data_IF_544234082866
#
_entry.id   IF_544234082866
#
_cell.length_a   1.000
_cell.length_b   1.000
_cell.length_c   1.000
_cell.angle_alpha   90.00
_cell.angle_beta   90.00
_cell.angle_gamma   90.00
#
_symmetry.space_group_name_H-M   'P 1'
#
loop_
_entity.id
_entity.type
_entity.pdbx_description
1 polymer ?
#
# COMPACT_ATOMS: atom_id res chain seq x y z
N UNK A 1 46.20 -69.61 16.37
CA UNK A 1 44.83 -68.87 17.20
C UNK A 1 44.59 -67.93 16.07
N UNK A 2 44.10 -67.65 15.21
CA UNK A 2 43.36 -66.28 14.08
C UNK A 2 42.35 -65.20 14.41
N UNK A 3 42.54 -64.51 15.01
CA UNK A 3 41.73 -63.58 15.67
C UNK A 3 40.44 -63.04 14.84
N UNK A 4 39.44 -63.50 15.11
CA UNK A 4 38.14 -63.20 13.95
C UNK A 4 38.43 -61.74 14.14
N UNK A 5 38.03 -60.74 13.24
CA UNK A 5 37.65 -59.43 13.50
C UNK A 5 36.21 -59.37 13.25
N UNK A 6 36.57 -58.70 14.25
CA UNK A 6 34.84 -58.40 14.30
C UNK A 6 34.08 -57.78 13.04
N UNK A 7 32.99 -58.17 12.15
CA UNK A 7 32.38 -57.50 10.83
C UNK A 7 31.94 -56.52 11.49
N UNK A 8 31.97 -55.40 10.54
CA UNK A 8 31.36 -53.92 11.02
C UNK A 8 29.61 -54.54 10.81
N UNK A 9 29.03 -53.73 12.15
CA UNK A 9 27.69 -53.78 11.88
C UNK A 9 27.41 -52.57 10.65
N UNK A 10 26.56 -53.48 9.89
CA UNK A 10 26.02 -51.84 8.91
C UNK A 10 24.93 -51.63 9.23
N UNK A 11 25.22 -50.18 9.63
CA UNK A 11 23.90 -49.51 10.63
C UNK A 11 22.53 -49.07 9.06
N UNK A 12 21.73 -50.50 8.91
CA UNK A 12 20.25 -49.48 8.35
C UNK A 12 19.99 -48.75 8.68
N UNK A 13 20.18 -47.80 7.87
CA UNK A 13 18.98 -46.18 8.33
C UNK A 13 17.85 -46.83 7.77
N UNK A 14 16.99 -45.94 8.37
CA UNK A 14 15.64 -46.14 8.33
C UNK A 14 15.13 -46.97 6.97
N UNK A 15 13.94 -47.44 7.12
CA UNK A 15 13.27 -47.44 6.01
C UNK A 15 12.43 -47.27 5.04
N UNK A 16 12.02 -46.09 6.12
CA UNK A 16 11.13 -45.41 5.97
C UNK A 16 11.12 -43.91 5.98
N UNK A 17 11.02 -42.52 5.02
CA UNK A 17 11.12 -41.51 5.68
C UNK A 17 10.52 -40.70 6.96
N UNK A 18 9.05 -41.38 7.27
CA UNK A 18 8.19 -40.97 8.58
C UNK A 18 9.07 -41.65 9.93
N UNK A 19 9.79 -42.68 9.89
CA UNK A 19 11.11 -43.21 11.30
C UNK A 19 12.26 -42.37 11.43
N UNK A 20 12.27 -41.31 10.27
CA UNK A 20 13.60 -40.63 10.34
C UNK A 20 12.90 -39.25 11.30
N UNK A 21 12.02 -39.04 10.90
CA UNK A 21 11.27 -37.99 11.99
C UNK A 21 11.65 -37.84 13.88
N UNK A 22 11.96 -37.14 14.09
CA UNK A 22 12.12 -37.60 15.46
C UNK A 22 10.23 -36.90 16.18
N UNK A 23 10.02 -37.38 17.13
CA UNK A 23 8.60 -37.19 17.65
C UNK A 23 8.32 -35.50 18.59
N UNK A 24 9.70 -35.02 18.55
CA UNK A 24 9.18 -33.05 18.73
C UNK A 24 8.87 -32.83 17.70
N UNK A 25 9.03 -33.42 16.09
CA UNK A 25 8.68 -32.31 14.74
C UNK A 25 7.23 -32.79 14.18
N UNK A 26 7.06 -33.92 15.21
CA UNK A 26 5.53 -34.40 14.70
C UNK A 26 4.62 -33.51 15.23
N UNK A 27 5.06 -32.96 16.57
CA UNK A 27 3.82 -31.96 17.15
C UNK A 27 3.84 -30.73 16.84
N UNK A 28 4.90 -30.43 16.01
CA UNK A 28 5.24 -29.42 15.12
C UNK A 28 3.94 -29.46 14.48
N UNK A 29 4.20 -30.30 13.79
CA UNK A 29 3.83 -30.46 11.68
C UNK A 29 1.91 -30.26 12.49
N UNK A 30 1.64 -31.17 13.36
CA UNK A 30 0.30 -31.08 14.05
C UNK A 30 -0.03 -29.86 14.35
N UNK A 31 0.62 -28.74 15.02
CA UNK A 31 -0.02 -27.36 15.42
C UNK A 31 0.26 -26.86 14.52
N UNK A 32 0.67 -26.81 13.10
CA UNK A 32 1.04 -26.14 12.04
C UNK A 32 -0.18 -26.46 11.44
N UNK A 33 -0.63 -27.44 11.07
CA UNK A 33 -1.81 -27.92 10.38
C UNK A 33 -3.03 -28.13 11.07
N UNK A 34 -2.93 -27.55 12.43
CA UNK A 34 -3.97 -27.44 13.28
C UNK A 34 -4.48 -25.74 13.10
N UNK A 35 -3.57 -24.88 13.34
CA UNK A 35 -3.62 -23.58 12.76
C UNK A 35 -4.19 -23.10 11.60
N UNK A 36 -3.83 -23.93 9.97
CA UNK A 36 -4.38 -23.64 9.42
C UNK A 36 -5.69 -23.84 9.17
N UNK A 37 -5.81 -25.02 9.58
CA UNK A 37 -7.33 -25.58 9.38
C UNK A 37 -8.32 -24.92 10.56
N UNK A 38 -8.17 -24.06 11.69
CA UNK A 38 -8.41 -23.36 12.38
C UNK A 38 -8.67 -22.06 11.51
N UNK A 39 -7.71 -21.76 11.18
CA UNK A 39 -7.63 -20.15 10.19
C UNK A 39 -8.87 -20.47 8.71
N UNK A 40 -8.91 -21.49 8.21
CA UNK A 40 -9.70 -21.86 7.11
C UNK A 40 -11.62 -21.99 7.91
N UNK A 41 -11.38 -22.57 9.33
CA UNK A 41 -12.85 -22.52 9.77
C UNK A 41 -13.36 -21.35 9.82
N UNK A 42 -12.34 -20.55 10.46
CA UNK A 42 -12.91 -19.09 10.82
C UNK A 42 -13.27 -18.22 9.82
N UNK A 43 -12.62 -18.27 8.57
CA UNK A 43 -12.61 -18.09 7.33
C UNK A 43 -13.98 -18.44 6.72
N UNK A 44 -14.74 -19.03 7.09
CA UNK A 44 -15.36 -20.23 6.23
C UNK A 44 -16.85 -19.97 6.92
N UNK A 45 -16.86 -19.67 8.74
CA UNK A 45 -18.02 -19.51 9.37
C UNK A 45 -18.09 -18.21 9.52
N UNK A 46 -17.43 -17.13 9.14
CA UNK A 46 -17.74 -15.85 9.58
C UNK A 46 -17.37 -15.06 8.33
N UNK A 47 -17.57 -15.77 6.80
CA UNK A 47 -17.57 -14.98 5.39
C UNK A 47 -18.51 -13.88 4.68
N UNK A 48 -19.73 -14.32 5.76
CA UNK A 48 -20.97 -13.05 5.79
C UNK A 48 -20.40 -11.77 6.26
N UNK A 49 -19.60 -11.75 7.13
CA UNK A 49 -19.15 -10.76 8.27
C UNK A 49 -17.65 -9.60 8.24
N UNK A 50 -17.47 -9.60 7.02
CA UNK A 50 -16.03 -8.51 7.10
C UNK A 50 -15.48 -7.77 7.98
N UNK A 51 -16.10 -7.84 9.23
CA UNK A 51 -15.95 -6.47 10.29
C UNK A 51 -15.60 -7.80 11.20
N UNK A 52 -16.36 -9.06 11.36
CA UNK A 52 -15.69 -9.97 12.70
C UNK A 52 -14.67 -10.69 12.12
N UNK A 53 -14.51 -11.26 10.49
CA UNK A 53 -13.17 -11.39 9.97
C UNK A 53 -11.99 -10.68 10.55
N UNK A 54 -12.57 -9.32 10.11
CA UNK A 54 -10.87 -8.23 10.53
C UNK A 54 -10.79 -8.22 12.21
N UNK A 55 -11.62 -8.40 12.82
CA UNK A 55 -11.18 -8.34 14.10
C UNK A 55 -11.06 -9.44 14.79
N UNK A 56 -11.01 -10.95 14.34
CA UNK A 56 -10.40 -11.90 14.19
C UNK A 56 -9.12 -12.51 13.84
N UNK A 57 -8.92 -12.04 12.43
CA UNK A 57 -7.48 -11.00 12.19
C UNK A 57 -6.64 -10.61 12.69
N UNK A 58 -7.06 -9.66 13.27
CA UNK A 58 -6.00 -8.68 14.19
C UNK A 58 -6.25 -8.87 15.73
N UNK A 59 -7.03 -10.05 16.24
CA UNK A 59 -6.92 -10.22 17.56
C UNK A 59 -6.01 -12.30 16.82
N UNK A 60 -5.84 -12.52 16.02
CA UNK A 60 -4.62 -13.96 15.50
C UNK A 60 -3.64 -13.28 15.37
N UNK A 61 -3.08 -12.17 14.79
CA UNK A 61 -2.17 -11.44 14.29
C UNK A 61 -1.47 -10.94 15.98
N UNK A 62 -2.49 -10.68 16.58
CA UNK A 62 -1.69 -10.16 18.34
C UNK A 62 -1.21 -10.92 19.14
N UNK A 63 -1.97 -12.33 18.80
CA UNK A 63 -1.89 -13.61 19.85
C UNK A 63 -0.66 -13.70 19.14
N UNK A 64 -0.10 -14.01 18.23
CA UNK A 64 0.60 -14.59 17.12
C UNK A 64 2.00 -13.90 17.48
N UNK A 65 1.69 -12.69 17.16
CA UNK A 65 3.24 -11.31 17.44
C UNK A 65 3.81 -11.69 19.36
N UNK A 66 2.49 -11.66 20.14
CA UNK A 66 3.19 -11.89 21.48
C UNK A 66 3.29 -13.42 21.98
N UNK A 67 3.26 -14.36 21.30
CA UNK A 67 3.87 -15.54 21.05
C UNK A 67 5.30 -15.64 20.87
N UNK A 68 5.56 -15.07 19.89
CA UNK A 68 6.49 -15.36 18.95
C UNK A 68 7.73 -14.49 19.52
N UNK A 69 7.46 -13.67 20.34
CA UNK A 69 7.97 -12.39 20.72
C UNK A 69 8.64 -13.22 22.49
N UNK A 70 7.82 -13.94 23.02
CA UNK A 70 8.17 -14.37 24.05
C UNK A 70 8.90 -15.86 23.72
N UNK A 71 8.71 -16.55 22.75
CA UNK A 71 9.57 -17.55 22.16
C UNK A 71 10.81 -16.85 22.03
N UNK A 72 11.33 -15.86 21.23
CA UNK A 72 12.46 -14.89 20.63
C UNK A 72 12.95 -14.71 22.12
N UNK A 73 12.76 -14.09 23.38
CA UNK A 73 13.18 -13.36 24.81
C UNK A 73 13.54 -15.10 25.40
N UNK A 74 12.62 -16.05 25.19
CA UNK A 74 13.11 -17.25 25.90
C UNK A 74 14.35 -17.97 25.16
N UNK A 75 14.32 -17.79 24.22
CA UNK A 75 15.97 -17.96 22.81
C UNK A 75 16.87 -17.35 23.49
N UNK A 76 16.80 -15.81 23.80
CA UNK A 76 17.87 -15.23 24.14
C UNK A 76 18.17 -15.27 25.57
N UNK A 77 17.55 -15.59 26.44
CA UNK A 77 17.46 -16.04 27.87
C UNK A 77 18.53 -17.20 28.09
N UNK A 78 17.86 -18.16 27.15
CA UNK A 78 18.96 -19.02 27.11
C UNK A 78 20.25 -18.94 26.71
N UNK A 79 20.25 -18.43 25.34
CA UNK A 79 21.64 -18.45 24.60
C UNK A 79 22.68 -17.71 25.45
N UNK A 80 22.08 -16.53 26.33
CA UNK A 80 22.92 -15.45 27.09
C UNK A 80 23.12 -16.49 28.67
N UNK A 81 22.30 -17.44 28.78
CA UNK A 81 22.89 -18.37 29.90
C UNK A 81 23.89 -19.65 30.24
N UNK A 82 24.09 -19.61 29.12
CA UNK A 82 25.50 -20.38 28.14
C UNK A 82 26.43 -19.81 27.80
N UNK A 83 26.70 -18.06 27.48
CA UNK A 83 27.59 -17.39 26.93
C UNK A 83 27.35 -16.11 27.04
N UNK A 84 28.52 -15.40 27.96
CA UNK A 84 28.30 -14.04 28.12
C UNK A 84 28.31 -13.05 26.87
N UNK A 85 28.56 -13.72 25.91
CA UNK A 85 28.57 -13.31 24.27
C UNK A 85 27.45 -12.50 23.54
N UNK A 86 26.61 -12.59 24.30
CA UNK A 86 24.80 -12.36 23.72
C UNK A 86 24.29 -11.25 24.25
N UNK A 87 24.18 -10.12 23.97
CA UNK A 87 23.69 -8.79 24.30
C UNK A 87 22.04 -8.67 23.95
N UNK A 88 21.22 -8.18 24.63
CA UNK A 88 19.94 -7.61 24.41
C UNK A 88 19.84 -7.27 22.80
N UNK A 89 20.36 -6.41 22.38
CA UNK A 89 20.68 -5.75 21.04
C UNK A 89 21.02 -6.86 20.04
N UNK A 90 21.44 -8.15 19.97
CA UNK A 90 21.47 -9.31 19.21
C UNK A 90 20.10 -9.59 19.05
N UNK A 91 19.10 -9.39 19.49
CA UNK A 91 17.75 -9.90 19.28
C UNK A 91 17.39 -8.85 17.82
N UNK A 92 17.88 -7.88 17.68
CA UNK A 92 17.22 -7.46 16.08
C UNK A 92 18.50 -7.48 15.36
N UNK A 93 19.92 -7.63 15.81
CA UNK A 93 21.01 -7.28 14.81
C UNK A 93 21.16 -9.15 14.40
N UNK A 94 21.16 -9.91 15.08
CA UNK A 94 21.50 -11.81 14.56
C UNK A 94 20.28 -12.33 15.43
N UNK A 95 19.06 -12.28 14.83
CA UNK A 95 18.13 -13.06 15.79
C UNK A 95 18.20 -14.47 15.18
N UNK A 96 18.84 -15.30 14.34
CA UNK A 96 18.97 -16.62 13.87
C UNK A 96 20.63 -17.12 14.54
N UNK A 97 21.61 -16.11 14.72
CA UNK A 97 22.09 -16.92 15.80
C UNK A 97 21.76 -16.46 17.17
N UNK A 98 20.98 -16.59 17.34
CA UNK A 98 20.50 -16.27 19.02
C UNK A 98 19.76 -18.07 19.15
N UNK A 99 18.94 -18.32 17.99
CA UNK A 99 18.46 -19.75 17.97
C UNK A 99 19.53 -20.84 18.18
N UNK A 100 20.53 -20.82 17.55
CA UNK A 100 21.50 -21.71 17.55
C UNK A 100 21.54 -22.55 18.74
N UNK A 101 22.07 -22.12 19.74
CA UNK A 101 21.80 -22.82 21.03
C UNK A 101 20.73 -23.78 21.56
N UNK A 102 19.13 -23.34 20.91
CA UNK A 102 18.50 -23.98 21.62
C UNK A 102 17.79 -24.88 20.05
N UNK A 103 18.52 -24.96 19.17
CA UNK A 103 18.50 -25.89 18.09
C UNK A 103 19.71 -27.22 18.51
N UNK A 104 21.08 -26.94 19.26
CA UNK A 104 21.87 -27.63 19.66
C UNK A 104 21.27 -28.40 20.54
N UNK A 105 19.83 -28.01 21.47
CA UNK A 105 19.44 -28.72 22.83
C UNK A 105 18.33 -29.79 22.17
N UNK A 106 17.79 -29.96 21.23
CA UNK A 106 17.14 -30.47 20.95
C UNK A 106 17.12 -32.02 21.19
N UNK A 107 16.23 -32.37 21.83
CA UNK A 107 14.50 -32.31 21.72
C UNK A 107 14.12 -31.38 23.05
N UNK A 108 15.09 -31.10 23.74
CA UNK A 108 14.74 -30.50 25.49
C UNK A 108 14.44 -29.58 25.21
N UNK A 109 14.52 -28.32 23.89
CA UNK A 109 13.99 -27.32 24.11
C UNK A 109 13.51 -26.73 22.89
N UNK A 110 12.65 -27.99 22.19
CA UNK A 110 11.52 -27.76 21.21
C UNK A 110 10.69 -27.29 21.07
N UNK A 111 9.89 -27.18 22.52
CA UNK A 111 8.64 -25.91 22.82
C UNK A 111 9.15 -24.76 22.07
N UNK A 112 10.01 -24.24 22.44
CA UNK A 112 10.54 -22.88 22.25
C UNK A 112 10.57 -22.85 20.71
N UNK A 113 10.88 -23.78 20.15
CA UNK A 113 10.69 -24.03 18.50
C UNK A 113 9.57 -23.78 18.26
N UNK A 114 8.54 -24.55 18.69
CA UNK A 114 7.05 -24.64 18.42
C UNK A 114 6.76 -23.49 18.71
N UNK A 115 6.70 -22.83 19.72
CA UNK A 115 6.25 -21.64 20.26
C UNK A 115 6.38 -20.43 18.52
N UNK A 116 7.71 -20.25 18.20
CA UNK A 116 7.95 -19.59 17.56
C UNK A 116 7.60 -19.94 16.27
N UNK A 117 7.63 -20.79 15.37
CA UNK A 117 6.97 -21.13 14.35
C UNK A 117 5.50 -21.44 14.45
N UNK A 118 4.82 -21.94 15.52
CA UNK A 118 3.18 -21.99 15.37
C UNK A 118 2.58 -20.36 15.19
N UNK A 119 3.45 -19.26 15.81
CA UNK A 119 2.97 -17.69 16.11
C UNK A 119 3.24 -17.75 14.62
N UNK A 120 4.34 -17.89 13.99
CA UNK A 120 4.72 -16.99 12.70
C UNK A 120 3.65 -17.87 11.57
N UNK A 121 3.46 -18.92 11.86
CA UNK A 121 2.37 -19.64 11.09
C UNK A 121 0.79 -18.81 11.15
N UNK A 122 0.42 -18.67 12.35
CA UNK A 122 -1.07 -18.36 12.73
C UNK A 122 -0.33 -16.76 11.96
N UNK A 123 0.24 -15.88 12.34
CA UNK A 123 0.34 -14.52 11.98
C UNK A 123 0.87 -14.75 10.66
N UNK A 124 0.88 -15.21 9.68
CA UNK A 124 0.86 -15.82 8.24
C UNK A 124 -0.63 -15.94 7.81
N UNK A 125 -1.09 -16.59 8.46
CA UNK A 125 -2.68 -17.52 8.13
C UNK A 125 -3.72 -16.37 8.38
N UNK A 126 -3.51 -15.51 9.43
CA UNK A 126 -3.75 -14.60 9.64
C UNK A 126 -4.49 -13.16 8.61
N UNK A 127 -3.31 -12.80 7.89
CA UNK A 127 -3.11 -12.22 6.71
C UNK A 127 -3.58 -12.79 5.44
N UNK A 128 -2.93 -13.93 5.14
CA UNK A 128 -3.19 -14.81 3.86
C UNK A 128 -4.59 -15.51 3.90
N UNK A 129 -5.19 -16.12 4.94
CA UNK A 129 -6.50 -17.46 4.90
C UNK A 129 -7.51 -16.23 5.73
N UNK A 130 -7.85 -16.01 6.76
CA UNK A 130 -8.84 -15.09 7.40
C UNK A 130 -8.84 -13.93 6.72
N UNK A 131 -7.86 -13.31 6.08
CA UNK A 131 -8.30 -12.05 4.92
C UNK A 131 -8.89 -10.89 5.58
N UNK A 132 -9.41 -9.98 5.28
CA UNK A 132 -10.25 -8.66 5.42
C UNK A 132 -9.38 -7.54 6.44
N UNK A 133 -8.32 -7.82 6.20
CA UNK A 133 -7.23 -5.96 6.55
C UNK A 133 -7.61 -5.23 4.70
N UNK A 134 -8.07 -4.57 5.37
CA UNK A 134 -7.93 -3.16 3.82
C UNK A 134 -6.56 -2.73 4.28
N UNK A 135 -6.05 -3.20 3.81
CA UNK A 135 -4.60 -2.63 3.77
C UNK A 135 -4.60 -1.11 2.97
N UNK A 136 -5.04 -1.22 2.16
CA UNK A 136 -5.20 0.22 1.55
C UNK A 136 -5.80 1.43 2.32
N UNK A 137 -7.17 1.18 3.57
CA UNK A 137 -7.60 2.15 4.32
C UNK A 137 -6.86 2.33 5.01
N UNK A 138 -5.56 1.86 5.25
CA UNK A 138 -4.52 1.97 6.59
C UNK A 138 -3.76 2.98 6.01
N UNK A 139 -3.45 2.98 4.44
CA UNK A 139 -2.40 3.64 4.12
C UNK A 139 -3.17 5.09 3.58
N UNK A 140 -4.50 4.95 2.87
CA UNK A 140 -5.78 6.33 2.59
C UNK A 140 -5.96 7.04 3.60
N UNK A 141 -6.13 6.32 4.85
CA UNK A 141 -6.26 7.46 6.38
C UNK A 141 -4.92 7.83 6.44
N UNK A 142 -3.52 7.44 6.05
CA UNK A 142 -2.48 7.95 6.71
C UNK A 142 -2.15 9.69 5.90
N UNK A 143 -3.18 10.08 5.65
CA UNK A 143 -2.90 11.67 5.12
C UNK A 143 -1.76 11.93 3.61
N UNK A 144 -1.59 10.68 3.18
CA UNK A 144 -1.01 10.70 1.86
C UNK A 144 -1.59 11.03 0.96
N UNK A 145 -1.90 12.37 0.30
CA UNK A 145 -2.33 12.34 -1.03
C UNK A 145 -1.48 12.05 -2.08
N UNK A 146 -2.63 11.49 -2.55
CA UNK A 146 -1.96 10.87 -3.96
C UNK A 146 -1.54 11.72 -5.04
N UNK A 147 0.21 11.54 -5.50
CA UNK A 147 0.65 12.53 -6.20
C UNK A 147 -0.14 12.36 -7.95
N UNK A 148 -0.15 13.58 -8.89
CA UNK A 148 -0.58 13.22 -10.09
C UNK A 148 0.44 12.73 -10.73
N UNK A 149 0.03 12.02 -11.55
CA UNK A 149 0.67 11.69 -13.14
C UNK A 149 2.05 12.40 -13.73
N UNK A 150 3.17 11.74 -13.69
CA UNK A 150 4.52 12.68 -14.50
C UNK A 150 4.07 13.41 -15.61
N UNK A 151 3.13 12.50 -16.66
CA UNK A 151 3.02 13.07 -17.70
C UNK A 151 2.13 14.34 -17.88
N UNK A 152 1.06 14.40 -16.45
CA UNK A 152 0.20 15.37 -16.58
C UNK A 152 0.76 16.56 -16.02
N UNK A 153 2.12 16.36 -14.78
CA UNK A 153 2.62 17.74 -14.66
C UNK A 153 3.82 17.60 -16.30
N UNK A 154 4.56 17.12 -16.70
CA UNK A 154 5.15 17.23 -17.86
C UNK A 154 4.53 18.26 -18.89
N UNK A 155 3.45 18.07 -19.40
CA UNK A 155 2.42 18.43 -20.24
C UNK A 155 2.26 20.44 -19.68
N UNK A 156 1.98 20.28 -18.28
CA UNK A 156 2.07 21.35 -17.53
C UNK A 156 3.15 22.45 -17.79
N UNK A 157 4.23 21.94 -17.59
CA UNK A 157 5.54 22.66 -17.35
C UNK A 157 5.80 23.09 -19.33
N UNK A 158 5.44 21.77 -20.15
CA UNK A 158 5.41 21.88 -21.35
C UNK A 158 4.51 23.54 -21.83
N UNK A 159 3.49 23.89 -21.65
CA UNK A 159 2.78 24.85 -21.46
C UNK A 159 3.01 26.13 -20.94
N UNK A 160 3.78 25.80 -19.61
CA UNK A 160 4.32 27.04 -19.10
C UNK A 160 5.34 27.71 -19.71
N UNK A 161 6.42 26.69 -20.33
CA UNK A 161 7.40 27.68 -21.09
C UNK A 161 6.92 28.14 -22.44
N UNK A 162 5.93 27.76 -23.28
CA UNK A 162 5.02 28.40 -24.43
C UNK A 162 4.52 29.17 -24.38
N UNK A 163 4.07 29.61 -23.16
CA UNK A 163 3.26 30.99 -22.16
C UNK A 163 4.55 32.12 -21.69
N UNK A 164 5.54 31.46 -22.06
CA UNK A 164 6.93 32.60 -21.38
C UNK A 164 6.87 32.65 -19.80
N UNK A 165 6.79 31.64 -18.88
CA UNK A 165 6.86 31.56 -17.81
C UNK A 165 8.32 31.32 -17.06
N UNK A 166 9.02 31.89 -16.05
CA UNK A 166 10.20 31.40 -15.44
C UNK A 166 10.47 30.18 -15.50
N UNK A 167 12.10 30.08 -16.20
CA UNK A 167 12.45 28.66 -15.93
C UNK A 167 12.88 27.94 -14.52
N UNK A 168 13.17 28.97 -13.91
CA UNK A 168 14.06 28.26 -12.27
C UNK A 168 12.35 27.66 -11.62
N UNK A 169 10.94 28.16 -11.86
CA UNK A 169 9.88 27.46 -11.71
C UNK A 169 9.61 26.04 -11.49
N UNK A 170 10.23 25.28 -12.89
CA UNK A 170 9.96 24.57 -13.31
C UNK A 170 10.93 22.96 -12.70
N UNK A 171 12.23 23.26 -12.72
CA UNK A 171 12.99 22.50 -12.24
C UNK A 171 12.81 22.14 -10.49
N UNK A 172 11.78 22.66 -10.27
CA UNK A 172 11.39 22.21 -8.65
C UNK A 172 9.93 21.69 -8.94
N UNK A 173 9.30 21.83 -9.72
CA UNK A 173 8.15 20.93 -9.77
C UNK A 173 8.34 19.90 -10.54
N UNK A 174 9.72 19.43 -11.34
CA UNK A 174 10.07 18.03 -11.83
C UNK A 174 10.89 17.54 -10.46
N UNK A 175 11.62 17.75 -9.86
CA UNK A 175 12.21 17.15 -9.07
C UNK A 175 11.17 16.62 -7.92
N UNK A 176 10.38 17.47 -7.61
CA UNK A 176 9.22 16.82 -6.45
C UNK A 176 8.52 15.30 -7.19
N UNK A 177 8.54 15.69 -8.34
CA UNK A 177 7.89 14.30 -8.64
C UNK A 177 8.58 12.78 -9.56
N UNK A 178 10.26 13.46 -9.71
CA UNK A 178 11.14 12.18 -9.63
C UNK A 178 11.26 11.62 -8.40
N UNK A 179 11.05 12.14 -7.35
CA UNK A 179 11.22 11.33 -5.83
C UNK A 179 9.95 10.50 -5.63
N UNK A 180 8.80 10.46 -6.54
CA UNK A 180 7.65 9.38 -6.88
C UNK A 180 8.18 8.41 -7.52
N UNK A 181 8.95 7.09 -7.09
CA UNK A 181 9.16 5.82 -7.86
C UNK A 181 8.07 5.74 -8.69
N UNK A 182 8.60 4.82 -9.90
CA UNK A 182 7.69 4.57 -11.04
C UNK A 182 7.40 3.28 -10.33
N UNK A 183 5.15 3.37 -9.91
CA UNK A 183 5.01 2.46 -9.78
C UNK A 183 4.36 2.19 -10.82
N UNK A 184 5.03 0.98 -11.70
CA UNK A 184 4.57 0.15 -12.38
C UNK A 184 3.17 -0.34 -12.48
N UNK A 185 1.79 0.34 -12.67
CA UNK A 185 0.60 -0.50 -12.34
C UNK A 185 1.01 -2.02 -12.49
N UNK A 186 0.59 -2.85 -11.54
CA UNK A 186 -0.29 -4.64 -12.08
C UNK A 186 -1.16 -4.31 -12.80
N UNK A 187 -1.13 -5.07 -14.11
CA UNK A 187 -2.23 -5.50 -15.09
C UNK A 187 -3.45 -6.14 -14.42
N UNK A 188 -4.53 -5.75 -14.12
CA UNK A 188 -5.96 -6.08 -13.11
C UNK A 188 -6.57 -6.85 -14.04
N UNK A 189 -6.81 -7.94 -13.03
CA UNK A 189 -8.01 -8.74 -13.48
C UNK A 189 -9.81 -8.67 -13.22
N UNK A 190 -10.08 -8.76 -14.06
CA UNK A 190 -11.44 -7.77 -14.59
C UNK A 190 -12.43 -8.50 -13.23
N UNK A 191 -12.76 -7.13 -12.55
CA UNK A 191 -14.07 -6.76 -11.24
C UNK A 191 -14.75 -5.84 -12.30
N UNK A 192 -15.36 -4.84 -11.54
CA UNK A 192 -17.17 -4.23 -12.17
C UNK A 192 -16.70 -3.36 -12.48
N UNK A 193 -17.24 -3.20 -13.85
CA UNK A 193 -16.78 -2.26 -15.01
C UNK A 193 -16.80 -0.59 -14.17
N UNK A 194 -16.26 -0.16 -13.28
CA UNK A 194 -16.11 1.35 -13.02
C UNK A 194 -16.31 2.60 -13.78
N UNK A 195 -16.63 3.74 -13.64
CA UNK A 195 -16.35 4.50 -14.78
C UNK A 195 -15.28 4.94 -14.85
N UNK A 196 -14.46 5.42 -16.25
CA UNK A 196 -13.26 5.73 -16.23
C UNK A 196 -12.92 7.02 -15.58
N UNK A 197 -11.71 6.50 -15.06
CA UNK A 197 -11.06 7.93 -13.78
C UNK A 197 -9.65 8.79 -15.11
N UNK A 198 -9.62 9.93 -15.20
CA UNK A 198 -8.63 10.94 -15.27
C UNK A 198 -8.42 12.10 -14.53
N UNK A 199 -7.50 12.57 -14.48
CA UNK A 199 -6.50 13.56 -13.99
C UNK A 199 -6.59 14.29 -14.75
N UNK A 200 -7.14 15.64 -13.96
CA UNK A 200 -7.62 17.18 -14.72
C UNK A 200 -6.89 18.02 -13.46
N UNK A 201 -6.56 19.29 -14.81
CA UNK A 201 -6.05 20.11 -13.73
C UNK A 201 -7.08 21.29 -14.15
N UNK A 202 -7.49 21.94 -12.76
CA UNK A 202 -8.47 23.33 -12.76
C UNK A 202 -7.44 24.22 -13.06
N UNK A 203 -7.92 24.73 -14.10
CA UNK A 203 -7.51 25.98 -14.69
C UNK A 203 -8.45 27.64 -14.77
N UNK A 204 -9.36 26.85 -14.12
CA UNK A 204 -9.83 28.00 -13.40
C UNK A 204 -11.18 27.98 -13.30
N UNK A 205 -12.28 28.87 -13.01
CA UNK A 205 -13.79 28.82 -12.18
C UNK A 205 -14.84 29.68 -12.77
N UNK A 206 -15.98 29.38 -12.79
CA UNK A 206 -17.38 30.52 -12.63
C UNK A 206 -17.70 30.63 -11.16
N UNK A 207 -17.73 32.55 -10.89
CA UNK A 207 -18.77 32.66 -10.44
C UNK A 207 -20.05 32.57 -10.57
N UNK A 208 -21.03 32.81 -9.33
CA UNK A 208 -22.77 33.47 -9.38
C UNK A 208 -22.50 35.22 -9.13
N UNK A 209 -23.63 35.40 -8.74
CA UNK A 209 -23.72 36.88 -8.14
C UNK A 209 -23.13 37.35 -7.15
N UNK A 210 -23.03 36.22 -6.18
CA UNK A 210 -22.48 36.07 -4.82
C UNK A 210 -21.25 35.94 -4.68
N UNK A 211 -20.81 35.83 -6.23
CA UNK A 211 -19.49 35.64 -5.67
C UNK A 211 -19.03 34.41 -5.44
N UNK A 212 -19.32 33.50 -5.59
CA UNK A 212 -19.26 31.60 -5.36
C UNK A 212 -18.94 31.36 -6.24
N UNK A 213 -18.10 30.13 -6.04
CA UNK A 213 -17.63 29.14 -7.31
C UNK A 213 -19.10 28.42 -7.62
N UNK A 214 -19.42 27.88 -8.50
CA UNK A 214 -20.48 27.09 -9.70
C UNK A 214 -19.78 26.06 -10.61
N UNK A 215 -19.00 26.12 -11.25
CA UNK A 215 -18.57 25.31 -12.11
C UNK A 215 -16.48 25.31 -12.30
N UNK A 216 -15.82 24.59 -12.06
CA UNK A 216 -14.66 24.07 -12.32
C UNK A 216 -14.35 24.07 -13.75
N UNK A 217 -13.39 24.96 -14.49
CA UNK A 217 -12.86 24.16 -15.39
C UNK A 217 -11.86 23.39 -15.75
N UNK A 218 -12.10 22.66 -16.39
CA UNK A 218 -10.86 20.90 -16.20
C UNK A 218 -10.46 21.05 -17.44
N UNK A 219 -9.09 21.12 -17.46
CA UNK A 219 -8.07 20.72 -18.80
C UNK A 219 -7.25 19.28 -18.57
N UNK A 220 -6.86 18.55 -19.46
CA UNK A 220 -6.10 17.27 -19.35
C UNK A 220 -5.15 16.97 -21.04
N UNK A 221 -4.99 16.46 -20.82
CA UNK A 221 -3.65 15.81 -21.90
C UNK A 221 -4.67 15.22 -22.90
N UNK A 222 -4.80 15.68 -24.62
CA UNK A 222 -5.77 15.29 -25.16
C UNK A 222 -4.89 14.92 -26.56
N UNK A 223 -3.79 14.21 -26.97
CA UNK A 223 -3.19 13.57 -28.05
C UNK A 223 -1.67 14.62 -27.77
N UNK A 224 -0.94 14.73 -26.77
CA UNK A 224 0.40 15.39 -25.94
C UNK A 224 -0.20 16.99 -26.02
N UNK A 225 -1.05 17.21 -25.99
CA UNK A 225 -1.49 18.97 -25.90
C UNK A 225 -2.50 19.17 -24.55
N UNK A 226 -1.84 19.80 -23.89
CA UNK A 226 -3.05 20.16 -22.94
C UNK A 226 -4.69 20.89 -23.45
N UNK A 227 -5.46 20.42 -23.14
CA UNK A 227 -6.89 20.73 -23.70
C UNK A 227 -8.22 21.03 -22.72
N UNK A 228 -8.90 22.13 -23.11
CA UNK A 228 -10.20 22.04 -21.91
C UNK A 228 -10.81 20.83 -22.19
N UNK A 229 -11.28 20.11 -21.61
CA UNK A 229 -11.96 18.76 -21.49
C UNK A 229 -13.54 18.85 -20.77
N UNK A 230 -14.06 19.85 -19.85
CA UNK A 230 -15.28 19.49 -19.51
C UNK A 230 -15.03 21.15 -18.65
N UNK A 231 -16.77 21.12 -17.54
CA UNK A 231 -16.42 21.70 -16.96
C UNK A 231 -17.64 20.83 -15.94
N UNK A 232 -17.10 21.01 -14.22
CA UNK A 232 -18.29 20.56 -13.35
C UNK A 232 -18.73 21.70 -12.66
N UNK A 233 -19.93 21.00 -12.29
CA UNK A 233 -20.60 21.78 -11.01
C UNK A 233 -20.10 21.44 -9.51
N UNK A 234 -19.90 22.21 -8.58
CA UNK A 234 -19.69 22.58 -7.71
C UNK A 234 -20.66 21.34 -6.88
N UNK A 235 -22.03 21.60 -7.08
CA UNK A 235 -23.27 20.31 -6.82
C UNK A 235 -22.55 19.04 -6.75
N UNK A 236 -21.69 18.09 -5.78
CA UNK A 236 -21.57 17.21 -6.39
C UNK A 236 -19.68 16.86 -5.59
N UNK A 237 -19.05 17.99 -4.96
CA UNK A 237 -18.03 18.17 -5.09
C UNK A 237 -17.77 18.19 -3.14
N UNK A 238 -17.27 17.49 -2.50
CA UNK A 238 -17.40 17.11 -0.97
C UNK A 238 -16.74 18.34 -0.34
N UNK A 239 -17.64 18.62 0.52
CA UNK A 239 -17.56 19.86 1.57
C UNK A 239 -16.28 20.52 1.98
N UNK A 240 -15.80 18.97 2.10
CA UNK A 240 -14.08 19.33 2.87
C UNK A 240 -13.19 19.86 1.20
N UNK A 241 -13.11 19.13 0.41
CA UNK A 241 -12.66 19.79 -0.71
C UNK A 241 -13.30 21.19 -1.62
N UNK A 242 -14.49 21.42 -1.49
CA UNK A 242 -14.76 22.89 -1.46
C UNK A 242 -14.19 23.74 -0.41
N UNK A 243 -14.09 23.67 0.48
CA UNK A 243 -13.70 24.12 1.36
C UNK A 243 -11.76 24.89 1.36
N UNK A 244 -11.27 23.50 0.94
CA UNK A 244 -9.75 23.55 0.50
C UNK A 244 -9.60 24.46 -0.90
N UNK A 245 -10.63 24.55 -2.10
CA UNK A 245 -10.09 24.57 -3.04
C UNK A 245 -10.67 26.61 -2.68
N UNK A 246 -12.07 26.70 -1.76
CA UNK A 246 -12.41 28.24 -1.73
C UNK A 246 -11.26 28.90 -0.78
N UNK A 247 -10.51 28.62 -0.26
CA UNK A 247 -9.36 28.92 0.71
C UNK A 247 -8.04 29.55 -0.09
N UNK A 248 -7.99 28.49 -1.07
CA UNK A 248 -7.01 28.55 -1.84
C UNK A 248 -7.11 29.03 -3.06
N UNK A 249 -8.27 28.67 -4.24
CA UNK A 249 -8.37 29.85 -5.39
C UNK A 249 -8.21 31.47 -5.43
N UNK A 250 -8.29 31.99 -4.31
CA UNK A 250 -8.08 33.11 -4.39
C UNK A 250 -6.99 33.31 -4.43
N UNK A 251 -6.05 33.33 -4.09
CA UNK A 251 -4.24 33.32 -3.93
C UNK A 251 -3.91 33.10 -5.27
N UNK A 252 -4.52 31.99 -6.09
CA UNK A 252 -4.05 31.57 -7.48
C UNK A 252 -4.77 32.03 -8.88
N UNK A 253 -5.40 33.77 -8.25
CA UNK A 253 -5.84 34.11 -9.69
C UNK A 253 -5.02 34.67 -10.07
N UNK A 254 -5.22 34.58 -11.50
CA UNK A 254 -4.50 35.13 -12.88
C UNK A 254 -5.35 36.02 -13.74
N UNK A 255 -4.60 36.75 -14.25
CA UNK A 255 -5.30 37.37 -15.39
C UNK A 255 -5.67 37.00 -16.69
N UNK A 256 -5.05 36.36 -17.18
CA UNK A 256 -4.83 35.72 -18.31
C UNK A 256 -4.75 34.16 -18.14
N UNK A 257 -5.92 33.98 -19.20
CA UNK A 257 -5.91 31.89 -19.14
C UNK A 257 -4.88 31.42 -19.38
N UNK A 258 -4.50 29.92 -18.57
CA UNK A 258 -3.25 29.47 -19.03
C UNK A 258 -3.33 28.37 -20.14
N UNK A 259 -4.88 28.13 -20.59
CA UNK A 259 -5.86 27.51 -21.31
C UNK A 259 -6.60 27.96 -22.33
N UNK A 260 -6.31 28.55 -23.70
CA UNK A 260 -6.97 29.17 -24.72
C UNK A 260 -8.43 28.67 -24.55
N UNK A 261 -9.38 29.33 -23.84
CA UNK A 261 -10.85 28.84 -23.61
C UNK A 261 -11.69 30.06 -24.09
N UNK A 262 -13.14 29.57 -24.64
CA UNK A 262 -13.83 30.47 -25.38
C UNK A 262 -14.64 31.49 -23.75
N UNK A 263 -14.46 30.75 -22.35
CA UNK A 263 -15.80 30.63 -21.55
C UNK A 263 -15.00 32.06 -20.82
N UNK A 264 -16.30 32.89 -20.11
CA UNK A 264 -15.54 33.79 -18.86
C UNK A 264 -15.73 33.26 -17.63
N UNK A 265 -14.34 33.15 -17.17
CA UNK A 265 -14.09 32.49 -15.88
C UNK A 265 -12.74 33.45 -15.21
N UNK A 266 -12.81 33.04 -14.03
CA UNK A 266 -11.86 33.35 -12.86
C UNK A 266 -10.90 32.19 -12.92
N UNK A 267 -9.24 33.12 -13.75
CA UNK A 267 -8.22 32.09 -14.17
C UNK A 267 -7.48 32.05 -13.49
N UNK A 268 -7.37 30.46 -13.17
CA UNK A 268 -6.44 30.00 -12.15
C UNK A 268 -4.69 29.87 -12.39
N UNK A 269 -3.89 30.07 -11.80
CA UNK A 269 -2.47 29.16 -12.07
C UNK A 269 -2.08 27.83 -11.83
N UNK A 270 -1.67 27.09 -12.89
CA UNK A 270 -2.50 25.51 -12.69
C UNK A 270 -1.16 24.88 -11.72
N UNK A 271 -1.91 25.10 -10.47
CA UNK A 271 -1.55 24.13 -9.42
C UNK A 271 -2.39 23.59 -8.94
N UNK A 272 -3.48 23.40 -9.13
CA UNK A 272 -4.43 22.82 -8.67
C UNK A 272 -5.09 21.74 -9.46
N UNK A 273 -5.11 20.20 -9.00
CA UNK A 273 -5.02 19.13 -9.90
C UNK A 273 -6.16 18.36 -8.92
N UNK A 274 -7.39 17.43 -10.00
CA UNK A 274 -8.18 16.50 -9.65
C UNK A 274 -8.25 15.04 -9.95
N UNK A 275 -8.90 13.84 -9.57
CA UNK A 275 -9.21 13.30 -10.57
C UNK A 275 -11.15 13.26 -10.57
N UNK A 276 -11.53 12.58 -11.88
CA UNK A 276 -12.72 13.11 -12.52
C UNK A 276 -13.13 11.95 -12.84
N UNK A 277 -14.18 11.03 -12.56
CA UNK A 277 -15.04 9.58 -12.72
C UNK A 277 -15.79 10.46 -14.40
N UNK A 278 -15.76 9.59 -15.61
CA UNK A 278 -16.52 10.04 -16.36
C UNK A 278 -17.27 8.99 -17.11
N UNK A 279 -17.91 9.18 -17.86
CA UNK A 279 -18.41 7.80 -18.80
C UNK A 279 -18.38 7.70 -20.03
N UNK A 280 -17.74 8.47 -21.26
CA UNK A 280 -17.25 8.19 -22.15
C UNK A 280 -16.41 9.24 -22.72
N UNK A 281 -15.70 9.60 -23.77
CA UNK A 281 -15.01 10.73 -24.36
C UNK A 281 -16.08 10.46 -25.33
N UNK A 282 -16.06 12.26 -25.74
CA UNK A 282 -17.01 12.81 -26.90
C UNK A 282 -16.40 13.07 -27.87
N UNK A 283 -16.94 12.95 -29.23
CA UNK A 283 -15.74 13.40 -30.71
C UNK A 283 -14.97 14.41 -30.28
N UNK A 284 -15.64 15.25 -29.41
CA UNK A 284 -15.02 16.16 -29.39
C UNK A 284 -13.40 16.46 -28.17
N UNK A 285 -13.19 15.39 -27.56
CA UNK A 285 -12.54 14.92 -26.81
C UNK A 285 -12.78 16.04 -25.68
N UNK A 286 -13.97 15.77 -25.02
CA UNK A 286 -14.41 16.21 -24.18
C UNK A 286 -15.35 15.10 -23.06
N UNK A 287 -15.17 15.37 -21.66
CA UNK A 287 -15.30 14.29 -20.80
C UNK A 287 -17.00 13.96 -20.93
N UNK A 288 -17.73 13.27 -21.09
CA UNK A 288 -19.47 12.94 -21.09
C UNK A 288 -19.25 12.66 -19.33
N UNK A 289 -20.53 14.01 -18.89
CA UNK A 289 -20.53 13.74 -17.34
C UNK A 289 -19.89 13.26 -16.36
N UNK A 290 -18.86 14.07 -16.30
CA UNK A 290 -17.83 14.11 -15.01
C UNK A 290 -17.72 14.48 -13.82
N UNK A 291 -17.63 13.92 -13.05
CA UNK A 291 -18.01 13.98 -11.46
C UNK A 291 -16.46 14.16 -11.42
N UNK A 292 -16.75 15.18 -9.85
CA UNK A 292 -15.31 14.43 -8.79
C UNK A 292 -15.01 13.66 -8.37
N UNK A 293 -14.07 13.28 -7.99
CA UNK A 293 -13.57 12.14 -7.30
C UNK A 293 -13.14 12.47 -6.02
N UNK A 294 -11.67 13.18 -6.52
CA UNK A 294 -10.59 13.54 -5.59
C UNK A 294 -9.56 14.78 -5.10
N UNK A 295 -9.25 15.89 -4.89
CA UNK A 295 -8.72 16.90 -5.05
C UNK A 295 -6.94 16.07 -4.55
N UNK A 296 -6.27 16.03 -5.96
CA UNK A 296 -4.80 15.68 -5.51
C UNK A 296 -4.02 16.74 -4.86
N UNK A 297 -2.38 16.17 -4.96
CA UNK A 297 -1.65 17.24 -4.49
C UNK A 297 -1.32 18.20 -5.19
N UNK A 298 -1.10 19.37 -4.55
CA UNK A 298 -0.88 20.68 -5.18
C UNK A 298 1.04 20.35 -6.17
N UNK A 299 1.07 20.93 -7.46
CA UNK A 299 2.16 21.20 -7.60
C UNK A 299 2.26 23.05 -7.69
N UNK A 300 3.61 22.84 -7.03
CA UNK A 300 4.01 24.02 -6.68
C UNK A 300 5.23 24.43 -7.98
N UNK A 301 4.16 25.16 -9.22
CA UNK A 301 5.01 25.85 -10.26
C UNK A 301 5.29 26.94 -9.85
N UNK A 302 6.67 27.24 -9.12
CA UNK A 302 7.52 28.38 -8.99
C UNK A 302 7.29 29.63 -9.62
#
# INVERSE_FOLDING_TARGET
>A
MEVERPQPVVETGPENLWEAIPTWAWVLIFGVVGIVAGSVAVRLSFSGSPRLLAGWGVAQIAIAEFTSLVAHVLALIHASSKSDRYSPFDLLMKPLALWRPTFSTLPKSAWRVWMFAWGQTAMICAVLIIGGLNFSALFDDWGVKKNSSANLVQAIADQARENGEDEESLEDALNKTATAGDDIAPKEELLPVEDPIVECLIFGYRKNLEEKPTALLLATIVKGRMKYVGMISVVGIPDEAMQTLTERMPNLTQKNPFIKCRFKAVWLRPQLMCEVEYKEWTRSNQLLKPKFRELLAEIDVR
#
